data_IF_091211162636
#
_entry.id   IF_091211162636
#
_cell.length_a   1.000
_cell.length_b   1.000
_cell.length_c   1.000
_cell.angle_alpha   90.00
_cell.angle_beta   90.00
_cell.angle_gamma   90.00
#
_symmetry.space_group_name_H-M   'P 1'
#
loop_
_entity.id
_entity.type
_entity.pdbx_description
1 polymer ?
#
# COMPACT_ATOMS: atom_id res chain seq x y z
N UNK A 1 29.92 -20.02 26.89
CA UNK A 1 30.06 -18.33 26.75
C UNK A 1 29.48 -18.16 25.41
N UNK A 2 27.23 -17.74 25.53
CA UNK A 2 27.10 -16.99 23.83
C UNK A 2 26.67 -15.91 24.98
N UNK A 3 27.07 -15.43 24.70
CA UNK A 3 26.83 -13.67 24.63
C UNK A 3 25.22 -13.51 23.67
N UNK A 4 24.42 -13.70 23.77
CA UNK A 4 23.23 -13.49 23.10
C UNK A 4 23.26 -12.02 23.98
N UNK A 5 23.82 -10.83 23.51
CA UNK A 5 23.02 -9.71 23.41
C UNK A 5 21.41 -9.62 23.33
N UNK A 6 21.02 -9.48 25.09
CA UNK A 6 19.49 -9.69 24.75
C UNK A 6 19.56 -8.05 23.93
N UNK A 7 18.49 -8.41 22.87
CA UNK A 7 18.22 -7.35 22.09
C UNK A 7 17.03 -6.04 23.55
N UNK A 8 17.92 -4.73 23.56
CA UNK A 8 17.46 -3.69 24.27
C UNK A 8 16.05 -3.01 23.57
N UNK A 9 14.55 -3.07 24.23
CA UNK A 9 13.73 -2.41 23.67
C UNK A 9 13.90 -1.03 24.02
N UNK A 10 13.84 0.01 22.79
CA UNK A 10 13.52 0.43 22.84
C UNK A 10 12.00 1.51 22.69
N UNK A 11 11.31 0.71 22.42
CA UNK A 11 9.82 1.04 22.21
C UNK A 11 8.79 -0.10 22.11
N UNK A 12 7.56 -0.51 22.73
CA UNK A 12 7.10 -1.12 22.35
C UNK A 12 5.66 -1.17 23.08
N UNK A 13 4.71 -1.88 21.73
CA UNK A 13 3.14 -1.47 21.87
C UNK A 13 2.43 -3.31 21.42
N UNK A 14 1.25 -3.41 21.94
CA UNK A 14 0.73 -4.73 21.25
C UNK A 14 0.60 -4.60 19.97
N UNK A 15 0.92 -3.90 19.11
CA UNK A 15 1.37 -3.35 17.55
C UNK A 15 2.71 -3.91 17.07
N UNK A 16 3.56 -2.85 17.42
CA UNK A 16 4.72 -3.01 17.12
C UNK A 16 6.17 -2.85 18.43
N UNK A 17 7.31 -3.63 17.90
CA UNK A 17 8.62 -3.34 18.83
C UNK A 17 9.74 -2.74 18.32
N UNK A 18 10.33 -2.05 18.77
CA UNK A 18 11.24 -1.18 18.79
C UNK A 18 12.73 -1.41 19.08
N UNK A 19 13.42 -1.97 18.75
CA UNK A 19 14.83 -2.29 19.19
C UNK A 19 16.11 -0.95 19.62
N UNK A 20 16.78 -1.12 20.32
CA UNK A 20 18.00 0.30 20.37
C UNK A 20 18.76 -0.32 19.53
N UNK A 21 19.22 -0.90 18.77
CA UNK A 21 19.77 -1.27 17.42
C UNK A 21 18.77 -1.05 16.09
N UNK A 22 17.96 -0.49 16.18
CA UNK A 22 17.08 0.18 14.76
C UNK A 22 16.39 -1.31 14.74
N UNK A 23 16.55 -2.80 15.12
CA UNK A 23 15.68 -3.67 14.40
C UNK A 23 14.34 -3.07 14.82
N UNK A 24 13.16 -3.69 13.86
CA UNK A 24 11.69 -3.40 13.83
C UNK A 24 10.91 -4.88 13.80
N UNK A 25 9.98 -5.38 15.37
CA UNK A 25 9.44 -6.20 14.65
C UNK A 25 8.08 -5.85 14.99
N UNK A 26 7.57 -6.39 14.03
CA UNK A 26 5.52 -5.86 13.64
C UNK A 26 4.66 -7.34 14.23
N UNK A 27 4.27 -7.21 15.37
CA UNK A 27 3.49 -8.37 16.03
C UNK A 27 2.10 -8.29 15.32
N UNK A 28 1.70 -7.49 14.47
CA UNK A 28 0.19 -7.59 14.20
C UNK A 28 -0.09 -6.66 12.76
N UNK A 29 -0.86 -7.23 12.10
CA UNK A 29 -1.17 -6.51 10.84
C UNK A 29 0.11 -6.71 9.98
N UNK A 30 0.43 -8.34 9.65
CA UNK A 30 1.65 -8.55 8.97
C UNK A 30 0.87 -9.68 8.39
N UNK A 31 -0.01 -9.87 7.59
CA UNK A 31 -0.96 -11.03 7.09
C UNK A 31 -0.77 -10.36 5.62
N UNK A 32 -0.81 -11.31 4.71
CA UNK A 32 -0.79 -10.94 3.50
C UNK A 32 -1.43 -11.44 2.39
N UNK A 33 -2.21 -11.02 1.68
CA UNK A 33 -2.63 -11.75 0.34
C UNK A 33 -1.53 -12.24 -0.81
N UNK A 34 -1.61 -13.63 -1.24
CA UNK A 34 -0.90 -13.37 -2.87
C UNK A 34 -1.07 -12.35 -3.39
N UNK A 35 -0.42 -11.77 -4.68
CA UNK A 35 -0.67 -11.38 -5.50
C UNK A 35 -1.19 -12.03 -6.58
N UNK A 36 -2.65 -11.62 -6.26
CA UNK A 36 -3.40 -12.15 -7.51
C UNK A 36 -3.79 -10.93 -8.88
N UNK A 37 -2.65 -10.17 -8.44
CA UNK A 37 -3.29 -8.40 -8.99
C UNK A 37 -1.86 -7.97 -9.69
N UNK A 38 -2.06 -7.07 -10.48
CA UNK A 38 -1.50 -6.24 -11.42
C UNK A 38 -0.52 -5.33 -9.87
N UNK A 39 0.48 -5.39 -10.13
CA UNK A 39 1.53 -4.58 -9.03
C UNK A 39 2.42 -3.81 -9.90
N UNK A 40 2.44 -2.60 -9.93
CA UNK A 40 3.38 -1.59 -10.77
C UNK A 40 4.04 -0.53 -9.55
N UNK A 41 5.40 -0.27 -10.01
CA UNK A 41 5.93 0.56 -9.05
C UNK A 41 6.70 1.31 -9.83
N UNK A 42 6.03 3.08 -9.04
CA UNK A 42 6.59 4.00 -9.49
C UNK A 42 6.98 4.97 -9.04
N UNK A 43 8.52 5.40 -9.31
CA UNK A 43 9.45 6.23 -8.84
C UNK A 43 9.43 5.52 -7.46
N UNK A 44 10.20 4.32 -7.27
CA UNK A 44 9.88 3.59 -6.14
C UNK A 44 8.81 3.11 -4.99
N UNK A 45 7.50 3.43 -5.21
CA UNK A 45 6.44 3.24 -4.55
C UNK A 45 5.49 2.20 -5.38
N UNK A 46 5.09 1.35 -4.67
CA UNK A 46 4.69 0.23 -5.54
C UNK A 46 2.59 0.87 -5.08
N UNK A 47 2.12 0.24 -6.48
CA UNK A 47 0.53 0.15 -5.65
C UNK A 47 0.25 -1.15 -6.53
N UNK A 48 -1.26 -1.43 -5.75
CA UNK A 48 -1.96 -2.63 -6.56
C UNK A 48 -3.05 -1.87 -6.97
N UNK A 49 -3.30 -2.73 -8.32
CA UNK A 49 -4.50 -2.00 -8.84
C UNK A 49 -5.73 -2.94 -8.78
N UNK A 50 -6.89 -3.05 -8.90
CA UNK A 50 -8.34 -3.51 -8.86
C UNK A 50 -9.06 -2.84 -10.35
N UNK A 51 -9.20 -3.68 -10.82
CA UNK A 51 -10.02 -3.56 -12.36
C UNK A 51 -11.02 -4.37 -12.20
N UNK A 52 -12.27 -3.65 -12.27
CA UNK A 52 -13.81 -4.18 -12.49
C UNK A 52 -13.61 -4.65 -13.76
N UNK A 53 -14.33 -5.48 -14.62
CA UNK A 53 -14.80 -6.23 -15.58
C UNK A 53 -15.29 -5.13 -16.61
N UNK A 54 -15.73 -3.84 -16.16
CA UNK A 54 -15.96 -2.94 -17.31
C UNK A 54 -14.88 -2.18 -17.97
N UNK A 55 -13.47 -2.25 -17.56
CA UNK A 55 -12.31 -2.44 -18.29
C UNK A 55 -12.03 -2.98 -19.72
N UNK A 56 -12.82 -4.39 -19.49
CA UNK A 56 -12.40 -5.38 -20.59
C UNK A 56 -13.75 -5.36 -21.45
N UNK A 57 -14.64 -5.43 -20.42
CA UNK A 57 -16.23 -5.41 -21.53
C UNK A 57 -16.36 -3.92 -21.78
N UNK A 58 -15.84 -2.86 -21.28
CA UNK A 58 -16.48 -2.26 -22.60
C UNK A 58 -15.06 -0.99 -22.19
N UNK A 59 -14.28 -1.04 -23.52
CA UNK A 59 -12.84 -0.18 -22.82
C UNK A 59 -12.84 1.05 -22.87
N UNK A 60 -14.19 1.79 -24.01
CA UNK A 60 -13.98 2.82 -24.51
C UNK A 60 -14.92 3.47 -23.14
N UNK A 61 -15.08 3.36 -22.02
CA UNK A 61 -15.91 3.70 -20.51
C UNK A 61 -15.18 4.28 -19.88
N UNK A 62 -15.08 5.54 -19.61
CA UNK A 62 -14.21 6.06 -18.44
C UNK A 62 -14.99 5.74 -17.18
N UNK A 63 -14.08 5.16 -16.76
CA UNK A 63 -14.29 4.59 -15.19
C UNK A 63 -13.86 5.66 -13.90
N UNK A 64 -14.48 6.14 -12.71
CA UNK A 64 -14.23 7.18 -11.56
C UNK A 64 -12.54 6.09 -10.81
N UNK A 65 -11.61 6.60 -10.63
CA UNK A 65 -10.31 6.35 -9.99
C UNK A 65 -10.82 6.73 -8.62
N UNK A 66 -10.44 5.50 -8.21
CA UNK A 66 -10.30 5.37 -6.30
C UNK A 66 -9.03 4.92 -6.31
N UNK A 67 -8.53 6.06 -5.25
CA UNK A 67 -7.31 6.21 -4.81
C UNK A 67 -7.32 5.50 -3.60
N UNK A 68 -6.61 4.75 -2.82
CA UNK A 68 -6.67 4.32 -1.57
C UNK A 68 -5.70 4.06 -0.90
N UNK A 69 -5.47 4.84 0.65
CA UNK A 69 -4.35 4.71 1.94
C UNK A 69 -4.64 3.84 2.52
N UNK A 70 -3.89 2.80 2.90
CA UNK A 70 -4.67 1.26 3.80
C UNK A 70 -4.37 2.47 5.40
N UNK A 71 -4.56 1.82 6.42
CA UNK A 71 -4.31 2.36 7.71
C UNK A 71 -3.05 1.36 8.32
N UNK A 72 -3.44 1.59 9.79
CA UNK A 72 -2.40 0.69 10.34
C UNK A 72 -1.35 1.49 11.32
N UNK A 73 -2.08 2.94 11.15
CA UNK A 73 -1.05 4.15 12.42
C UNK A 73 0.46 4.82 11.00
N UNK A 74 0.41 4.75 10.13
CA UNK A 74 1.22 4.44 9.43
C UNK A 74 2.88 3.57 9.98
N UNK A 75 2.40 2.20 10.74
CA UNK A 75 3.54 1.78 11.17
C UNK A 75 3.71 0.19 10.57
N UNK A 76 2.32 -0.23 10.12
CA UNK A 76 1.92 -2.08 10.28
C UNK A 76 0.92 -1.84 8.79
N UNK A 77 0.97 -2.95 8.46
CA UNK A 77 -0.47 -3.53 7.08
C UNK A 77 0.41 -2.86 5.82
N UNK A 78 -0.22 -3.09 4.79
CA UNK A 78 0.07 -3.63 3.22
C UNK A 78 -1.03 -3.31 2.13
N UNK A 79 -0.78 -3.08 0.72
CA UNK A 79 -1.49 -3.70 0.34
C UNK A 79 -2.35 -4.82 -0.37
N UNK A 80 -1.43 -5.29 0.64
CA UNK A 80 -1.17 -6.62 0.37
C UNK A 80 -2.03 -7.30 2.22
N UNK A 81 -2.90 -6.74 2.24
CA UNK A 81 -3.77 -7.02 3.79
C UNK A 81 -4.52 -7.68 3.39
N UNK A 82 -5.12 -8.62 4.02
CA UNK A 82 -6.12 -9.31 4.16
C UNK A 82 -7.75 -8.40 4.14
N UNK A 83 -7.47 -7.38 5.28
CA UNK A 83 -8.58 -6.59 5.32
C UNK A 83 -8.80 -5.65 4.52
N UNK A 84 -7.73 -5.10 4.10
CA UNK A 84 -7.72 -3.77 2.85
C UNK A 84 -7.55 -4.54 1.10
N UNK A 85 -7.54 -5.82 1.32
CA UNK A 85 -7.02 -5.85 0.09
C UNK A 85 -8.70 -6.45 -0.48
N UNK A 86 -9.74 -7.69 0.51
CA UNK A 86 -11.25 -8.04 0.12
C UNK A 86 -11.85 -6.83 0.10
N UNK A 87 -12.07 -5.84 1.28
CA UNK A 87 -12.70 -4.17 0.95
C UNK A 87 -12.28 -3.61 0.06
N UNK A 88 -11.29 -3.50 -0.79
CA UNK A 88 -11.23 -3.19 -2.31
C UNK A 88 -11.34 -3.84 -3.65
N UNK A 89 -11.22 -4.88 -3.43
CA UNK A 89 -12.23 -5.66 -4.23
C UNK A 89 -13.49 -5.90 -4.31
N UNK A 90 -13.94 -6.37 -3.41
CA UNK A 90 -15.68 -5.94 -3.11
C UNK A 90 -15.95 -4.41 -3.73
N UNK A 91 -15.27 -3.45 -3.19
CA UNK A 91 -15.92 -1.44 -3.50
C UNK A 91 -15.71 -1.72 -4.34
N UNK A 92 -14.22 -2.58 -5.46
CA UNK A 92 -13.68 -1.56 -7.49
C UNK A 92 -14.91 -2.78 -7.70
N UNK A 93 -15.75 -3.97 -7.58
CA UNK A 93 -16.34 -4.67 -8.16
C UNK A 93 -17.76 -3.77 -8.02
N UNK A 94 -18.54 -3.43 -7.03
CA UNK A 94 -19.65 -2.74 -6.55
C UNK A 94 -20.01 -1.59 -7.07
N UNK A 95 -18.82 -0.97 -6.59
CA UNK A 95 -18.68 1.06 -7.30
C UNK A 95 -19.06 0.97 -8.63
N UNK A 96 -18.12 -0.30 -9.39
CA UNK A 96 -17.79 0.06 -10.62
C UNK A 96 -16.52 1.05 -10.94
N UNK A 97 -15.50 0.61 -10.04
CA UNK A 97 -13.84 2.25 -9.87
C UNK A 97 -13.14 1.46 -10.38
N UNK A 98 -12.21 1.99 -10.59
CA UNK A 98 -10.51 1.50 -11.13
C UNK A 98 -9.86 1.33 -9.45
N UNK A 99 -9.84 0.29 -8.91
CA UNK A 99 -9.27 1.12 -7.82
C UNK A 99 -7.47 1.03 -7.52
N UNK A 100 -6.76 1.99 -6.60
CA UNK A 100 -5.01 2.59 -7.17
C UNK A 100 -5.41 2.02 -5.29
N UNK A 101 -4.31 1.10 -4.46
CA UNK A 101 -4.05 1.16 -3.52
C UNK A 101 -2.91 1.31 -3.20
N UNK A 102 -1.83 2.06 -2.62
CA UNK A 102 -0.75 2.65 -2.38
C UNK A 102 0.19 1.57 -1.00
N UNK A 103 1.18 1.57 -1.69
CA UNK A 103 2.04 0.73 -0.75
C UNK A 103 3.17 1.79 -0.44
N UNK A 104 2.28 2.61 1.12
CA UNK A 104 3.30 3.88 1.51
C UNK A 104 4.44 3.49 2.39
N UNK A 105 5.61 3.47 2.40
CA UNK A 105 6.65 3.07 3.06
C UNK A 105 6.10 3.62 5.24
N UNK A 106 6.33 2.40 5.87
CA UNK A 106 5.72 2.69 7.24
C UNK A 106 7.11 3.21 8.22
N UNK A 107 6.61 3.71 9.13
CA UNK A 107 7.24 4.10 10.39
C UNK A 107 7.94 2.49 11.02
N UNK A 108 8.72 2.41 11.99
CA UNK A 108 9.51 3.58 12.15
C UNK A 108 10.91 3.57 11.18
N UNK A 109 11.05 2.81 10.25
CA UNK A 109 12.17 2.97 9.16
C UNK A 109 12.18 3.99 8.74
N UNK A 110 11.04 4.35 8.05
CA UNK A 110 10.54 5.71 7.07
C UNK A 110 9.63 6.61 7.80
N UNK A 111 9.70 7.79 9.19
CA UNK A 111 9.32 8.40 9.49
C UNK A 111 8.33 9.01 8.63
N UNK A 112 7.49 9.73 9.37
CA UNK A 112 6.63 10.78 8.84
C UNK A 112 7.61 12.01 8.58
N UNK A 113 7.63 12.74 7.37
CA UNK A 113 6.41 12.63 6.37
C UNK A 113 6.54 11.76 5.07
N UNK A 114 7.44 10.89 5.24
CA UNK A 114 7.58 9.65 3.84
C UNK A 114 6.31 9.37 3.78
N UNK A 115 5.72 8.67 4.19
CA UNK A 115 4.04 7.95 3.68
C UNK A 115 3.34 9.43 2.84
N UNK A 116 3.40 10.25 3.40
CA UNK A 116 2.85 11.75 2.44
C UNK A 116 3.39 11.83 1.02
N UNK A 117 4.65 11.75 0.85
CA UNK A 117 5.64 11.80 0.29
C UNK A 117 5.44 10.97 -1.18
N UNK A 118 5.23 9.60 -0.72
CA UNK A 118 4.91 8.36 -1.12
C UNK A 118 3.10 8.48 -1.48
N UNK A 119 2.25 8.85 -0.79
CA UNK A 119 0.94 9.23 -1.16
C UNK A 119 0.81 10.31 -2.51
N UNK A 120 1.70 11.51 -2.30
CA UNK A 120 1.59 12.96 -2.86
C UNK A 120 2.34 11.73 -4.59
N UNK A 121 3.43 11.23 -4.52
CA UNK A 121 3.87 10.66 -5.63
C UNK A 121 3.03 9.87 -6.36
N UNK A 122 2.43 8.74 -5.66
CA UNK A 122 1.17 8.23 -6.57
C UNK A 122 -0.02 8.70 -6.89
N UNK A 123 -0.41 9.83 -6.22
CA UNK A 123 -1.17 10.71 -6.72
C UNK A 123 -1.12 11.55 -7.88
N UNK A 124 0.05 11.87 -8.46
CA UNK A 124 0.74 12.42 -9.15
C UNK A 124 0.84 11.85 -10.49
N UNK A 125 1.23 10.59 -10.13
CA UNK A 125 1.44 9.63 -11.11
C UNK A 125 0.04 9.16 -11.77
N UNK A 126 -0.94 9.02 -10.76
CA UNK A 126 -2.50 8.56 -11.55
C UNK A 126 -2.58 10.22 -12.08
N UNK A 127 -2.33 11.38 -11.94
CA UNK A 127 -3.15 12.76 -12.55
C UNK A 127 -2.12 12.38 -14.03
N UNK A 128 -1.05 11.87 -14.05
CA UNK A 128 0.15 12.37 -15.14
C UNK A 128 -0.79 10.97 -16.70
N UNK A 129 -1.88 10.42 -16.16
CA UNK A 129 -2.81 9.49 -17.33
C UNK A 129 -3.84 10.10 -17.20
N UNK A 130 -4.35 11.45 -16.85
CA UNK A 130 -5.84 12.45 -17.13
C UNK A 130 -5.75 12.44 -18.76
N UNK A 131 -4.50 12.53 -19.73
CA UNK A 131 -4.85 12.95 -21.06
C UNK A 131 -4.71 11.83 -21.96
N UNK A 132 -4.74 10.77 -21.24
CA UNK A 132 -4.58 9.53 -22.37
C UNK A 132 -4.96 9.56 -24.02
N UNK A 133 -3.18 9.35 -24.74
CA UNK A 133 -3.58 9.06 -26.17
C UNK A 133 -3.37 10.06 -26.92
N UNK A 134 -1.64 10.62 -26.74
CA UNK A 134 -0.96 11.20 -27.97
C UNK A 134 0.27 10.46 -27.96
N UNK A 135 0.59 9.63 -29.00
CA UNK A 135 1.62 8.53 -29.16
C UNK A 135 3.03 8.64 -28.34
N UNK A 136 3.12 7.53 -28.22
CA UNK A 136 4.39 7.33 -28.08
C UNK A 136 4.67 5.59 -27.85
#
# INVERSE_FOLDING_TARGET
>A
MDSMSKLQLKYASPVIRVYEDGHVERLKGTDREPPDIIIETISGVSVRLYLPEEITSQPTKKLPILIYYHGGGFCTKSVSSPTYHNYLNSLAFHAKVLGVSVEYRLAPEFPLPTAFNDSWTALQWVLSHVNGGDEQ
#
